data_IF_794034499840
#
_entry.id   IF_794034499840
#
_cell.length_a   1.000
_cell.length_b   1.000
_cell.length_c   1.000
_cell.angle_alpha   90.00
_cell.angle_beta   90.00
_cell.angle_gamma   90.00
#
_symmetry.space_group_name_H-M   'P 1'
#
loop_
_entity.id
_entity.type
_entity.pdbx_description
1 polymer ?
#
# COMPACT_ATOMS: atom_id res chain seq x y z
N UNK A 1 -31.43 -1.91 -20.18
CA UNK A 1 -30.90 -2.38 -21.07
C UNK A 1 -29.47 -2.08 -20.47
N UNK A 2 -28.54 -3.97 -20.68
CA UNK A 2 -27.97 -4.41 -19.45
C UNK A 2 -26.43 -3.81 -19.78
N UNK A 3 -25.61 -3.80 -18.37
CA UNK A 3 -24.33 -3.43 -18.41
C UNK A 3 -23.86 -3.91 -17.15
N UNK A 4 -24.23 -5.50 -17.00
CA UNK A 4 -23.60 -6.72 -16.54
C UNK A 4 -22.75 -7.15 -17.10
N UNK A 5 -21.35 -7.27 -16.58
CA UNK A 5 -20.31 -8.51 -17.69
C UNK A 5 -20.70 -9.50 -18.28
N UNK A 6 -21.51 -9.78 -19.20
CA UNK A 6 -22.20 -10.97 -19.89
C UNK A 6 -21.05 -12.10 -20.47
N UNK A 7 -19.81 -12.09 -19.48
CA UNK A 7 -19.15 -13.15 -20.12
C UNK A 7 -18.18 -14.08 -18.57
N UNK A 8 -18.92 -14.88 -18.10
CA UNK A 8 -18.14 -15.67 -16.81
C UNK A 8 -16.53 -15.94 -17.02
N UNK A 9 -16.42 -16.00 -18.60
CA UNK A 9 -14.78 -15.85 -19.12
C UNK A 9 -14.15 -14.72 -18.38
N UNK A 10 -14.33 -13.61 -18.83
CA UNK A 10 -14.27 -12.16 -18.21
C UNK A 10 -13.77 -12.15 -16.83
N UNK A 11 -14.80 -12.68 -15.62
CA UNK A 11 -15.03 -12.78 -14.18
C UNK A 11 -13.77 -13.76 -14.03
N UNK A 12 -13.82 -15.01 -14.90
CA UNK A 12 -12.57 -15.71 -14.47
C UNK A 12 -11.36 -14.93 -14.95
N UNK A 13 -11.06 -14.92 -15.87
CA UNK A 13 -9.95 -14.49 -15.73
C UNK A 13 -9.65 -13.37 -14.97
N UNK A 14 -10.28 -12.49 -14.93
CA UNK A 14 -9.91 -11.27 -13.83
C UNK A 14 -9.52 -11.98 -12.93
N UNK A 15 -10.16 -12.41 -12.13
CA UNK A 15 -10.09 -13.68 -10.54
C UNK A 15 -8.27 -14.00 -10.53
N UNK A 16 -8.18 -14.96 -12.01
CA UNK A 16 -7.31 -15.88 -12.23
C UNK A 16 -5.77 -14.57 -11.91
N UNK A 17 -5.95 -13.26 -12.88
CA UNK A 17 -4.84 -12.89 -12.76
C UNK A 17 -4.52 -11.80 -11.61
N UNK A 18 -5.60 -11.60 -11.14
CA UNK A 18 -5.71 -11.23 -9.66
C UNK A 18 -4.68 -11.65 -8.48
N UNK A 19 -4.67 -13.38 -9.11
CA UNK A 19 -3.97 -14.31 -8.07
C UNK A 19 -2.58 -14.17 -8.42
N UNK A 20 -2.51 -14.51 -9.53
CA UNK A 20 -1.02 -14.75 -10.21
C UNK A 20 -0.26 -13.14 -10.30
N UNK A 21 -1.03 -12.27 -10.53
CA UNK A 21 -0.32 -10.95 -9.68
C UNK A 21 0.06 -11.08 -8.36
N UNK A 22 -1.28 -11.47 -7.23
CA UNK A 22 -0.60 -11.54 -6.32
C UNK A 22 0.36 -12.44 -5.96
N UNK A 23 0.77 -13.65 -6.34
CA UNK A 23 1.46 -14.36 -6.53
C UNK A 23 3.30 -13.85 -6.89
N UNK A 24 3.18 -12.98 -8.10
CA UNK A 24 4.09 -12.79 -8.47
C UNK A 24 4.75 -11.63 -7.49
N UNK A 25 4.13 -10.46 -7.48
CA UNK A 25 4.32 -9.62 -5.98
C UNK A 25 4.71 -10.40 -5.06
N UNK A 26 4.14 -11.26 -4.49
CA UNK A 26 4.70 -11.77 -3.05
C UNK A 26 6.23 -12.25 -2.82
N UNK A 27 6.51 -12.53 -3.79
CA UNK A 27 7.79 -13.08 -4.24
C UNK A 27 8.95 -11.87 -4.11
N UNK A 28 8.78 -10.72 -4.63
CA UNK A 28 10.11 -9.40 -4.48
C UNK A 28 9.67 -9.05 -2.70
N UNK A 29 8.95 -9.38 -1.90
CA UNK A 29 9.39 -8.99 -0.29
C UNK A 29 10.31 -10.05 -0.06
N UNK A 30 10.24 -11.31 -0.37
CA UNK A 30 11.03 -12.27 0.29
C UNK A 30 12.63 -12.10 0.39
N UNK A 31 12.92 -11.90 -1.11
CA UNK A 31 15.00 -11.42 -0.81
C UNK A 31 15.33 -10.49 0.52
N UNK A 32 14.76 -9.54 0.71
CA UNK A 32 15.30 -8.75 1.43
C UNK A 32 14.92 -9.35 2.96
N UNK A 33 13.70 -10.20 3.17
CA UNK A 33 13.65 -11.44 4.51
C UNK A 33 14.27 -12.03 4.73
N UNK A 34 15.00 -12.63 4.06
CA UNK A 34 16.04 -13.61 4.12
C UNK A 34 17.23 -13.00 4.21
N UNK A 35 17.97 -12.28 2.98
CA UNK A 35 19.16 -11.91 3.36
C UNK A 35 19.08 -11.32 4.86
N UNK A 36 18.47 -10.52 5.37
CA UNK A 36 18.25 -10.23 6.88
C UNK A 36 18.72 -11.01 8.03
N UNK A 37 17.73 -11.97 7.75
CA UNK A 37 18.06 -13.46 8.40
C UNK A 37 18.77 -14.08 7.85
N UNK A 38 19.73 -14.20 7.09
CA UNK A 38 21.00 -14.73 7.01
C UNK A 38 22.26 -14.13 7.93
N UNK A 39 22.28 -13.00 7.13
CA UNK A 39 23.42 -11.45 7.33
C UNK A 39 23.20 -11.28 9.22
N UNK A 40 21.62 -11.72 9.99
CA UNK A 40 21.69 -11.29 11.08
C UNK A 40 22.05 -9.50 11.10
N UNK A 41 21.79 -8.80 10.32
CA UNK A 41 22.16 -7.56 10.14
C UNK A 41 21.02 -6.89 9.30
N UNK A 42 20.45 -5.94 9.32
CA UNK A 42 20.10 -4.90 8.64
C UNK A 42 21.09 -3.72 7.91
N UNK A 43 22.25 -3.94 7.85
CA UNK A 43 23.19 -2.69 7.32
C UNK A 43 23.03 -2.76 5.58
N UNK A 44 22.51 -2.05 5.17
CA UNK A 44 21.78 -1.55 4.12
C UNK A 44 20.24 -1.75 3.78
N UNK A 45 19.81 -1.84 4.22
CA UNK A 45 18.55 -1.40 4.04
C UNK A 45 18.12 -0.05 4.42
N UNK A 46 17.01 0.18 3.33
CA UNK A 46 16.88 1.86 3.98
C UNK A 46 15.64 1.65 4.69
N UNK A 47 15.87 2.64 5.70
CA UNK A 47 14.69 2.59 7.30
C UNK A 47 13.63 3.74 6.43
N UNK A 48 13.89 4.45 5.57
CA UNK A 48 12.63 5.10 5.57
C UNK A 48 11.96 4.33 4.35
N UNK A 49 12.42 3.74 3.44
CA UNK A 49 11.84 2.69 2.48
C UNK A 49 10.94 2.08 3.36
N UNK A 50 10.99 1.33 4.32
CA UNK A 50 10.39 0.67 5.01
C UNK A 50 9.21 0.94 5.75
N UNK A 51 9.60 2.16 6.47
CA UNK A 51 8.30 3.36 6.89
C UNK A 51 7.37 3.32 5.91
N UNK A 52 8.04 4.32 4.88
CA UNK A 52 6.95 4.55 3.73
C UNK A 52 6.15 3.60 3.41
N UNK A 53 6.53 2.20 3.39
CA UNK A 53 6.14 1.01 2.45
C UNK A 53 5.21 0.41 3.89
N UNK A 54 5.43 0.62 4.76
CA UNK A 54 4.35 0.63 5.76
C UNK A 54 2.94 1.46 5.79
N UNK A 55 3.59 2.21 5.78
CA UNK A 55 2.40 3.43 5.70
C UNK A 55 1.18 2.99 4.42
N UNK A 56 2.43 2.77 3.74
CA UNK A 56 1.19 2.80 2.24
C UNK A 56 0.14 1.96 2.35
N UNK A 57 0.84 0.21 2.84
CA UNK A 57 0.13 -1.03 2.64
C UNK A 57 -0.76 -1.13 3.37
N UNK A 58 -0.34 -0.55 4.71
CA UNK A 58 -1.62 0.09 6.11
C UNK A 58 -2.45 0.52 5.33
N UNK A 59 -2.41 1.98 5.16
CA UNK A 59 -3.48 2.33 4.46
C UNK A 59 -4.01 1.73 2.95
N UNK A 60 -3.62 1.23 2.23
CA UNK A 60 -4.43 0.12 1.25
C UNK A 60 -5.25 -1.42 1.68
N UNK A 61 -4.25 -1.77 2.99
CA UNK A 61 -5.15 -2.75 3.27
C UNK A 61 -6.59 -2.29 4.42
N UNK A 62 -6.14 -1.29 4.79
CA UNK A 62 -7.71 -0.55 5.49
C UNK A 62 -8.90 -0.20 4.29
N UNK A 63 -8.28 0.48 3.18
CA UNK A 63 -9.37 0.70 2.30
C UNK A 63 -10.40 -0.82 1.85
N UNK A 64 -9.14 -1.68 1.45
CA UNK A 64 -9.32 -2.91 0.56
C UNK A 64 -10.45 -3.81 2.05
N UNK A 65 -9.74 -3.84 3.03
CA UNK A 65 -10.60 -4.32 4.16
C UNK A 65 -12.11 -3.92 4.37
N UNK A 66 -11.60 -3.13 4.37
CA UNK A 66 -12.89 -2.29 4.73
C UNK A 66 -14.28 -1.61 3.68
N UNK A 67 -14.03 -1.09 2.42
CA UNK A 67 -14.68 -1.90 1.65
C UNK A 67 -15.19 -3.36 1.24
N UNK A 68 -13.75 -3.93 0.99
CA UNK A 68 -14.50 -5.90 1.21
C UNK A 68 -15.28 -6.20 1.97
N UNK A 69 -15.44 -5.86 3.22
CA UNK A 69 -15.81 -6.89 4.56
C UNK A 69 -17.39 -6.44 4.77
N UNK A 70 -17.23 -4.68 4.79
CA UNK A 70 -18.08 -4.08 5.65
C UNK A 70 -19.49 -3.76 4.22
N UNK A 71 -21.27 -4.06 4.40
CA UNK A 71 -21.74 -4.28 3.92
C UNK A 71 -22.59 -2.82 3.49
N UNK A 72 -22.21 -1.70 4.96
CA UNK A 72 -22.58 -0.79 5.26
C UNK A 72 -21.60 0.21 4.23
N UNK A 73 -20.48 -0.08 3.91
CA UNK A 73 -19.46 0.93 3.15
C UNK A 73 -20.45 0.61 1.55
N UNK A 74 -20.21 -0.71 1.49
CA UNK A 74 -20.96 -1.21 0.01
C UNK A 74 -22.11 -0.71 -0.30
N UNK A 75 -22.99 -0.62 0.39
CA UNK A 75 -24.34 0.06 0.45
C UNK A 75 -23.99 1.99 0.08
N UNK A 76 -23.00 2.12 0.50
CA UNK A 76 -22.56 4.15 0.52
C UNK A 76 -21.85 4.32 -0.63
N UNK A 77 -21.47 3.37 -1.16
CA UNK A 77 -20.91 3.18 -2.49
C UNK A 77 -21.90 3.08 -3.75
N UNK A 78 -22.63 2.05 -3.67
CA UNK A 78 -23.44 1.83 -4.79
C UNK A 78 -24.88 2.98 -4.10
N UNK A 79 -24.96 3.58 -3.46
CA UNK A 79 -26.00 4.95 -3.19
C UNK A 79 -25.05 5.97 -3.64
N UNK A 80 -23.79 6.09 -3.70
CA UNK A 80 -23.23 7.37 -4.31
C UNK A 80 -22.88 6.81 -5.84
N UNK A 81 -22.78 5.70 -6.52
CA UNK A 81 -22.25 5.49 -7.69
C UNK A 81 -23.24 4.91 -8.74
N UNK A 82 -24.40 4.08 -7.57
CA UNK A 82 -25.33 3.32 -8.44
C UNK A 82 -24.97 2.08 -7.76
N UNK A 83 -26.72 1.05 -7.84
CA UNK A 83 -26.80 -0.19 -7.41
C UNK A 83 -25.54 -1.17 -8.31
N UNK A 84 -26.10 -0.87 -9.82
CA UNK A 84 -25.55 -1.47 -10.78
C UNK A 84 -23.46 -1.81 -11.04
N UNK A 85 -22.83 -0.59 -10.86
CA UNK A 85 -21.26 -0.68 -10.52
C UNK A 85 -20.86 -1.73 -9.41
N UNK A 86 -20.04 -2.45 -10.05
CA UNK A 86 -19.17 -3.38 -9.07
C UNK A 86 -18.47 -2.67 -8.31
N UNK A 87 -18.35 -3.24 -6.85
CA UNK A 87 -17.54 -2.69 -6.09
C UNK A 87 -16.00 -3.25 -6.32
N UNK A 88 -14.66 -2.23 -6.56
CA UNK A 88 -13.46 -1.83 -7.29
C UNK A 88 -12.65 -2.80 -6.19
N UNK A 89 -13.22 -3.72 -5.58
CA UNK A 89 -11.71 -4.69 -4.15
C UNK A 89 -12.33 -5.98 -4.30
N UNK A 90 -11.80 -6.65 -4.74
CA UNK A 90 -11.34 -8.32 -5.16
C UNK A 90 -11.48 -9.01 -3.85
N UNK A 91 -11.14 -10.11 -3.16
CA UNK A 91 -10.36 -11.48 -2.85
C UNK A 91 -8.86 -11.02 -2.59
N UNK A 92 -8.58 -10.99 -3.93
CA UNK A 92 -6.57 -10.92 -4.09
C UNK A 92 -6.41 -9.56 -3.49
N UNK A 93 -6.81 -8.59 -3.73
CA UNK A 93 -6.19 -6.71 -3.53
C UNK A 93 -6.05 -6.73 -1.75
N UNK A 94 -7.04 -7.86 -0.84
CA UNK A 94 -7.24 -7.53 0.41
C UNK A 94 -6.14 -9.13 0.48
N UNK A 95 -5.73 -9.86 0.25
CA UNK A 95 -4.97 -10.87 0.81
C UNK A 95 -3.48 -9.81 -0.01
N UNK A 96 -3.30 -9.65 -1.23
CA UNK A 96 -2.20 -8.99 -1.08
C UNK A 96 -1.88 -7.86 -0.31
N UNK A 97 -2.43 -6.92 0.35
CA UNK A 97 -2.11 -5.83 1.01
C UNK A 97 -1.97 -6.72 2.25
N UNK A 98 -2.69 -7.30 3.09
CA UNK A 98 -2.36 -8.25 4.26
C UNK A 98 -1.10 -8.81 4.23
N UNK A 99 -0.99 -9.43 2.90
CA UNK A 99 0.85 -9.77 3.19
C UNK A 99 2.02 -9.05 3.02
N UNK A 100 1.37 -8.10 2.06
CA UNK A 100 2.78 -7.12 2.69
C UNK A 100 2.48 -6.04 3.71
N UNK A 101 1.72 -5.74 4.56
CA UNK A 101 2.02 -5.62 5.37
C UNK A 101 2.32 -6.45 6.83
N UNK A 102 2.02 -7.59 6.60
CA UNK A 102 2.52 -8.58 7.13
C UNK A 102 4.12 -8.87 7.29
N UNK A 103 4.46 -9.06 6.08
CA UNK A 103 6.38 -8.87 5.14
C UNK A 103 7.04 -7.87 5.94
N UNK A 104 6.02 -6.83 5.74
CA UNK A 104 7.07 -5.52 5.91
C UNK A 104 7.22 -5.19 7.71
N UNK A 105 6.17 -5.38 8.07
CA UNK A 105 5.94 -5.52 9.55
C UNK A 105 7.07 -6.68 10.27
N UNK A 106 7.18 -7.69 9.61
CA UNK A 106 8.31 -8.47 10.23
C UNK A 106 9.94 -7.84 9.58
N UNK A 107 9.70 -7.02 8.54
CA UNK A 107 10.75 -6.62 8.07
C UNK A 107 11.43 -5.12 9.54
N UNK A 108 10.30 -4.66 9.66
CA UNK A 108 10.34 -3.46 11.15
C UNK A 108 10.95 -4.35 12.54
N UNK A 109 9.99 -5.74 12.68
CA UNK A 109 10.35 -6.58 13.54
C UNK A 109 12.11 -6.83 13.56
N UNK A 110 12.60 -7.61 12.37
CA UNK A 110 14.06 -7.48 11.83
C UNK A 110 14.85 -6.54 12.31
N UNK A 111 14.50 -5.58 11.99
CA UNK A 111 15.28 -3.89 12.52
C UNK A 111 15.36 -3.04 14.02
N UNK A 112 14.76 -3.66 14.57
CA UNK A 112 14.59 -4.10 16.07
C UNK A 112 15.85 -4.96 16.87
N UNK A 113 15.45 -6.16 15.77
CA UNK A 113 16.46 -7.07 16.96
C UNK A 113 18.06 -7.77 16.35
N UNK A 114 18.40 -6.92 14.65
CA UNK A 114 19.38 -7.41 14.19
C UNK A 114 20.43 -6.14 14.25
N UNK A 115 21.85 -6.03 13.57
CA UNK A 115 22.65 -5.58 13.42
C UNK A 115 22.09 -4.20 12.63
N UNK A 116 21.82 -2.71 13.06
CA UNK A 116 21.80 -1.52 12.39
C UNK A 116 22.70 -0.45 11.69
N UNK A 117 23.93 -0.83 12.92
CA UNK A 117 24.94 -0.12 12.36
C UNK A 117 24.44 1.38 12.91
N UNK A 118 24.67 2.71 12.24
CA UNK A 118 24.51 3.95 12.69
C UNK A 118 23.05 4.43 11.80
N UNK A 119 22.45 3.07 10.90
CA UNK A 119 21.67 3.92 9.86
C UNK A 119 20.11 4.25 10.62
N UNK A 120 19.70 5.25 10.21
CA UNK A 120 18.30 5.91 11.38
C UNK A 120 17.49 6.50 10.49
N UNK A 121 16.02 6.04 10.51
CA UNK A 121 15.14 7.09 9.90
C UNK A 121 15.27 8.30 9.95
N UNK A 122 15.21 9.72 8.70
CA UNK A 122 15.38 10.17 8.64
C UNK A 122 14.40 11.50 9.48
N UNK A 123 14.36 12.54 9.42
CA UNK A 123 13.89 13.21 10.31
C UNK A 123 12.67 13.73 9.01
N UNK A 124 12.65 13.90 8.20
CA UNK A 124 11.60 14.50 6.70
C UNK A 124 11.05 13.10 6.35
N UNK A 125 11.08 11.87 6.71
CA UNK A 125 10.69 10.68 6.38
C UNK A 125 9.70 10.40 7.35
N UNK A 126 10.00 10.52 8.99
CA UNK A 126 9.33 10.44 10.36
C UNK A 126 8.15 11.71 10.28
N UNK A 127 8.40 13.23 9.62
CA UNK A 127 7.46 14.28 9.29
C UNK A 127 6.38 13.77 8.67
N UNK A 128 6.71 13.57 7.32
CA UNK A 128 5.61 13.35 6.23
C UNK A 128 4.92 11.65 7.03
N UNK A 129 5.24 10.65 7.50
CA UNK A 129 4.38 9.24 8.00
C UNK A 129 3.67 10.41 9.36
N UNK A 130 4.41 10.79 10.12
CA UNK A 130 3.18 11.41 11.35
C UNK A 130 2.36 12.39 10.84
N UNK A 131 2.61 13.47 9.73
CA UNK A 131 1.58 14.18 9.11
C UNK A 131 0.32 13.25 8.46
N UNK A 132 0.74 12.29 7.72
CA UNK A 132 -0.11 11.44 7.20
C UNK A 132 -1.34 10.96 7.94
N UNK A 133 -0.43 10.17 9.22
CA UNK A 133 -1.21 9.45 10.56
C UNK A 133 -2.58 10.27 11.25
N UNK A 134 -1.87 11.65 11.53
CA UNK A 134 -2.80 12.51 11.74
C UNK A 134 -3.39 12.90 11.32
N UNK A 135 -3.12 13.42 9.89
CA UNK A 135 -4.74 13.66 9.11
C UNK A 135 -5.64 12.65 8.91
N UNK A 136 -4.91 11.52 8.75
CA UNK A 136 -5.97 9.87 8.64
C UNK A 136 -6.83 10.10 9.86
N UNK A 137 -6.66 10.33 10.84
CA UNK A 137 -6.87 10.58 12.33
C UNK A 137 -8.24 11.47 13.13
N UNK A 138 -7.81 13.02 12.00
CA UNK A 138 -8.81 14.04 11.77
C UNK A 138 -9.84 13.83 11.10
N UNK A 139 -9.83 12.71 9.82
CA UNK A 139 -10.59 12.38 9.08
C UNK A 139 -11.55 11.34 10.02
N UNK A 140 -10.85 10.52 10.53
CA UNK A 140 -11.47 9.42 11.18
C UNK A 140 -13.04 9.93 12.21
N UNK A 141 -12.19 11.08 13.04
CA UNK A 141 -12.82 12.41 14.26
C UNK A 141 -14.41 12.90 12.75
N UNK A 142 -13.69 13.42 11.91
CA UNK A 142 -14.84 14.15 11.06
C UNK A 142 -15.93 13.17 10.37
N UNK A 143 -15.16 11.77 10.05
CA UNK A 143 -16.15 10.80 9.65
C UNK A 143 -17.28 10.18 10.19
N UNK A 144 -16.59 9.80 11.76
CA UNK A 144 -17.67 9.47 12.68
C UNK A 144 -19.06 9.87 13.26
N UNK A 145 -18.97 11.46 13.82
CA UNK A 145 -20.31 11.53 13.79
C UNK A 145 -21.57 11.58 12.44
N UNK A 146 -21.20 11.46 11.10
CA UNK A 146 -21.59 11.33 10.17
C UNK A 146 -22.18 10.12 9.60
N UNK A 147 -21.29 9.26 10.21
CA UNK A 147 -21.03 7.81 9.71
C UNK A 147 -20.48 7.74 8.27
N UNK A 148 -20.21 8.98 7.60
CA UNK A 148 -19.42 9.20 6.38
C UNK A 148 -17.71 7.95 6.05
N UNK A 149 -18.36 6.81 6.14
CA UNK A 149 -17.09 5.78 5.79
C UNK A 149 -16.74 5.39 4.41
N UNK A 150 -17.46 5.45 3.64
CA UNK A 150 -17.03 5.59 1.84
C UNK A 150 -15.79 6.95 1.81
N UNK A 151 -16.33 8.08 2.18
CA UNK A 151 -15.30 9.33 2.24
C UNK A 151 -14.14 8.81 3.35
N UNK A 152 -14.36 8.35 4.35
CA UNK A 152 -12.73 7.87 4.93
C UNK A 152 -12.03 7.00 4.44
N UNK A 153 -12.84 5.84 4.05
CA UNK A 153 -11.69 4.65 2.97
C UNK A 153 -11.28 5.51 1.58
N UNK A 154 -11.97 6.11 1.17
CA UNK A 154 -11.56 7.05 -0.28
C UNK A 154 -10.16 7.73 0.40
N UNK A 155 -9.74 8.38 1.38
CA UNK A 155 -8.78 9.29 2.45
C UNK A 155 -7.20 8.27 2.03
N UNK A 156 -7.88 7.10 2.66
CA UNK A 156 -6.88 5.96 2.67
C UNK A 156 -6.34 5.62 1.15
N UNK A 157 -6.76 5.27 0.36
CA UNK A 157 -7.11 5.02 -0.42
C UNK A 157 -5.95 6.43 -1.17
N UNK A 158 -6.78 7.35 -1.24
CA UNK A 158 -5.21 8.64 -1.22
C UNK A 158 -4.22 8.42 -0.79
N UNK A 159 -3.81 8.44 0.36
CA UNK A 159 -2.92 8.25 0.99
C UNK A 159 -1.84 7.08 0.12
N UNK A 160 -2.31 6.14 0.53
CA UNK A 160 -1.55 4.86 -0.56
C UNK A 160 -1.17 5.47 -1.63
N UNK A 161 -1.80 6.17 -2.40
CA UNK A 161 -1.53 6.40 -3.73
C UNK A 161 -0.21 7.92 -4.02
N UNK A 162 -0.71 8.55 -2.90
CA UNK A 162 0.51 9.71 -2.33
C UNK A 162 2.07 9.09 -1.61
N UNK A 163 1.75 8.48 -0.80
CA UNK A 163 3.08 7.48 -0.55
C UNK A 163 3.40 6.83 -2.06
N UNK A 164 3.11 6.37 -3.03
CA UNK A 164 3.73 5.81 -3.85
C UNK A 164 4.39 7.11 -4.74
N UNK A 165 3.83 7.98 -5.25
CA UNK A 165 4.06 9.02 -5.80
C UNK A 165 5.46 9.90 -4.77
N UNK A 166 5.46 9.84 -3.59
CA UNK A 166 6.47 10.44 -2.93
C UNK A 166 7.48 9.00 -3.04
N UNK A 167 7.37 8.01 -3.40
CA UNK A 167 8.89 7.13 -2.85
C UNK A 167 9.03 7.13 -4.66
N UNK A 168 8.69 7.05 -5.38
CA UNK A 168 8.64 7.20 -7.19
C UNK A 168 9.47 8.40 -7.81
N UNK A 169 9.09 9.76 -6.94
CA UNK A 169 9.77 10.67 -7.48
C UNK A 169 11.10 11.15 -7.48
N UNK A 170 12.04 10.56 -5.86
CA UNK A 170 12.96 10.73 -6.21
C UNK A 170 14.07 9.92 -6.92
N UNK A 171 13.13 8.00 -6.91
CA UNK A 171 14.33 7.32 -8.31
C UNK A 171 14.06 8.06 -9.71
N UNK A 172 12.88 8.65 -9.98
CA UNK A 172 12.81 8.57 -11.48
C UNK A 172 14.22 10.20 -11.80
N UNK A 173 14.21 11.47 -10.65
CA UNK A 173 15.15 12.22 -11.01
C UNK A 173 16.76 11.93 -10.65
N UNK A 174 17.36 11.04 -9.71
CA UNK A 174 18.18 10.28 -9.49
C UNK A 174 19.04 9.57 -10.93
N UNK A 175 17.89 8.31 -11.60
CA UNK A 175 18.37 7.85 -12.64
C UNK A 175 17.98 8.58 -14.05
N UNK A 176 17.69 9.71 -13.78
CA UNK A 176 18.08 10.88 -15.45
C UNK A 176 19.09 11.88 -14.94
N UNK A 177 19.80 11.68 -13.85
CA UNK A 177 20.78 12.83 -13.10
C UNK A 177 21.90 11.49 -13.28
N UNK A 178 21.87 10.41 -13.10
CA UNK A 178 23.26 9.23 -13.44
C UNK A 178 23.67 9.53 -15.42
N UNK A 179 22.21 9.49 -16.32
CA UNK A 179 22.22 9.51 -17.47
C UNK A 179 22.90 10.77 -17.84
N UNK A 180 22.50 11.64 -17.27
CA UNK A 180 23.12 12.89 -17.99
C UNK A 180 24.58 13.08 -17.11
N UNK A 181 24.88 12.27 -16.46
CA UNK A 181 26.64 11.74 -16.24
C UNK A 181 27.36 11.42 -16.60
N UNK A 182 26.72 9.99 -17.48
CA UNK A 182 27.26 9.04 -17.99
C UNK A 182 27.62 10.49 -19.69
N UNK A 183 26.60 11.40 -20.24
CA UNK A 183 27.01 12.21 -21.34
C UNK A 183 27.95 13.09 -21.34
N UNK A 184 28.64 13.68 -20.26
CA UNK A 184 29.44 14.61 -19.23
C UNK A 184 31.13 13.81 -19.19
N UNK A 185 31.04 12.84 -19.49
CA UNK A 185 32.42 12.37 -19.00
C UNK A 185 32.67 11.30 -20.61
#
# INVERSE_FOLDING_TARGET
MSSSWNSVGLAILYQVLGWVAFAAWSFSFYPQVLLNYKRKSVVGLNFDFLVLNLTKHSSYLIYNAALFFSPFIQQQYHDKYGDKEMIPVAANDVAFSLHAVALTAFTVFQVFIYERGTQKVSKVCISISAIVWIAALVCLIIAWPKSDWLWLIDVFNSIQVGMTAIKYIPQAEEHNWLERWQYIT
#
